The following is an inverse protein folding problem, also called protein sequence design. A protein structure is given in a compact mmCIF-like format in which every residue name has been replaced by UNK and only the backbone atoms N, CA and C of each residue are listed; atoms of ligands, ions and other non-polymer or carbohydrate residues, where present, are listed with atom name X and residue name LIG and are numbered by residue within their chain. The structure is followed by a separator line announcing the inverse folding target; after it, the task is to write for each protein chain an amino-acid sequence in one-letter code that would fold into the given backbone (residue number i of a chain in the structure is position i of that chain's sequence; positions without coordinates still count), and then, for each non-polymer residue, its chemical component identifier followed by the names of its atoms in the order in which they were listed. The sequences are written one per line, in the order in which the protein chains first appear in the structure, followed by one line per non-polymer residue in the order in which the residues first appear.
data_IF_978344640702
#
_entry.id   IF_978344640702
#
_cell.length_a   1.000
_cell.length_b   1.000
_cell.length_c   1.000
_cell.angle_alpha   90.00
_cell.angle_beta   90.00
_cell.angle_gamma   90.00
#
_symmetry.space_group_name_H-M   'P 1'
#
loop_
_entity.id
_entity.type
_entity.pdbx_description
1 polymer ?
#
# COMPACT_ATOMS: atom_id res chain seq x y z
N UNK A 1 33.19 1.57 -21.83
CA UNK A 1 31.91 1.76 -21.96
C UNK A 1 31.26 1.89 -20.41
N UNK A 2 30.70 2.83 -19.63
CA UNK A 2 30.09 2.40 -18.30
C UNK A 2 28.95 2.23 -18.58
N UNK A 3 28.92 0.99 -17.77
CA UNK A 3 27.19 0.88 -18.20
C UNK A 3 26.25 1.23 -17.22
N UNK A 4 25.85 2.16 -18.00
CA UNK A 4 24.89 3.54 -17.24
C UNK A 4 23.28 2.36 -16.82
N UNK A 5 23.28 1.39 -16.91
CA UNK A 5 22.47 0.53 -16.56
C UNK A 5 22.19 -0.30 -14.91
N UNK A 6 23.45 0.20 -14.51
CA UNK A 6 23.83 -0.20 -13.14
C UNK A 6 22.41 -0.15 -12.36
N UNK A 7 21.99 -1.22 -11.37
CA UNK A 7 21.04 -1.30 -10.42
C UNK A 7 21.80 -0.05 -9.46
N UNK A 8 21.24 0.75 -8.78
CA UNK A 8 21.45 1.66 -7.77
C UNK A 8 21.24 1.14 -6.38
N UNK A 9 22.16 0.14 -5.92
CA UNK A 9 21.59 -0.63 -4.68
C UNK A 9 21.53 0.38 -3.47
N UNK A 10 22.87 1.60 -3.29
CA UNK A 10 22.79 2.00 -2.17
C UNK A 10 21.85 2.76 -1.94
N UNK A 11 21.74 3.63 -3.28
CA UNK A 11 19.95 4.57 -3.39
C UNK A 11 19.11 4.07 -2.56
N UNK A 12 18.18 2.86 -3.27
CA UNK A 12 17.72 1.95 -2.97
C UNK A 12 17.50 1.06 -1.83
N UNK A 13 18.51 0.71 -0.90
CA UNK A 13 18.53 0.51 -0.03
C UNK A 13 17.91 1.36 1.27
N UNK A 14 19.05 2.54 1.33
CA UNK A 14 18.52 4.20 2.08
C UNK A 14 17.00 4.25 1.70
N UNK A 15 16.38 3.95 0.88
CA UNK A 15 14.93 4.11 1.04
C UNK A 15 14.28 2.86 1.23
N UNK A 16 14.63 1.68 0.97
CA UNK A 16 14.24 0.80 1.38
C UNK A 16 14.15 0.66 2.97
N UNK A 17 15.26 1.28 3.91
CA UNK A 17 15.37 1.26 5.64
C UNK A 17 14.43 2.20 5.81
N UNK A 18 14.25 3.15 5.37
CA UNK A 18 13.33 4.44 5.78
C UNK A 18 11.57 3.80 5.81
N UNK A 19 11.60 2.91 4.64
CA UNK A 19 10.10 2.69 4.49
C UNK A 19 9.58 1.50 5.48
N UNK A 20 10.94 0.31 5.43
CA UNK A 20 10.72 -0.78 6.62
C UNK A 20 10.28 -0.24 7.85
N UNK A 21 11.08 0.96 8.34
CA UNK A 21 11.24 1.52 9.17
C UNK A 21 10.25 2.48 10.30
N UNK A 22 9.48 3.28 8.72
CA UNK A 22 8.04 3.90 9.02
C UNK A 22 6.98 4.11 8.59
N UNK A 23 6.59 2.50 8.57
CA UNK A 23 5.29 2.03 8.25
C UNK A 23 4.30 3.03 8.20
N UNK A 24 4.05 3.72 8.41
CA UNK A 24 2.95 4.82 9.09
C UNK A 24 3.06 5.80 8.36
N UNK A 25 4.38 6.46 7.79
CA UNK A 25 4.68 7.71 6.99
C UNK A 25 4.16 7.52 5.51
N UNK A 26 4.91 5.85 4.81
CA UNK A 26 4.72 6.08 3.83
C UNK A 26 4.17 4.84 3.64
N UNK A 27 2.80 5.05 3.55
CA UNK A 27 1.71 3.85 3.46
C UNK A 27 1.55 3.85 1.75
N UNK A 28 2.08 2.71 0.98
CA UNK A 28 1.50 2.67 -0.40
C UNK A 28 0.06 2.39 -0.28
N UNK A 29 -0.23 2.58 -1.35
CA UNK A 29 -2.08 2.16 -1.84
C UNK A 29 -2.32 0.50 -1.64
N UNK A 30 -1.03 -0.21 -1.32
CA UNK A 30 -1.50 -1.63 -1.18
C UNK A 30 -1.56 -2.22 0.15
N UNK A 31 -1.58 -1.05 1.28
CA UNK A 31 -1.45 -0.70 2.77
C UNK A 31 -2.67 -0.68 3.28
N UNK A 32 -3.77 -1.66 2.79
CA UNK A 32 -4.65 -1.72 3.32
C UNK A 32 -4.94 -2.80 4.56
N UNK A 33 -4.13 -3.77 4.55
CA UNK A 33 -4.36 -5.03 5.28
C UNK A 33 -2.57 -5.28 5.44
N UNK A 34 -2.58 -6.11 7.39
CA UNK A 34 -1.33 -6.38 7.71
C UNK A 34 -0.78 -7.40 6.90
N UNK A 35 0.00 -7.69 5.87
CA UNK A 35 0.62 -8.54 5.38
C UNK A 35 1.69 -9.42 5.68
N UNK A 36 1.95 -10.11 6.36
CA UNK A 36 3.40 -10.70 6.95
C UNK A 36 4.59 -10.52 6.26
N UNK A 37 4.24 -10.95 4.85
CA UNK A 37 5.34 -10.90 3.93
C UNK A 37 5.34 -10.17 2.83
N UNK A 38 4.52 -8.90 3.23
CA UNK A 38 4.87 -7.84 2.11
C UNK A 38 6.39 -7.47 2.51
N UNK A 39 6.31 -7.23 1.01
CA UNK A 39 7.65 -6.34 0.11
C UNK A 39 7.25 -5.22 0.36
N UNK A 40 8.64 -4.61 0.13
CA UNK A 40 9.17 -3.09 0.09
C UNK A 40 8.71 -2.59 -1.72
N UNK A 41 7.93 -1.38 -1.56
CA UNK A 41 7.63 -1.10 -2.76
C UNK A 41 8.56 -0.57 -3.49
N UNK A 42 9.53 0.47 -2.90
CA UNK A 42 10.92 1.31 -3.43
C UNK A 42 11.61 0.02 -4.15
N UNK A 43 11.99 -1.20 -3.54
CA UNK A 43 12.77 -2.51 -3.75
C UNK A 43 12.32 -2.92 -5.15
N UNK A 44 10.49 -3.00 -5.25
CA UNK A 44 10.69 -3.60 -6.48
C UNK A 44 9.75 -2.28 -7.94
N UNK A 45 9.70 -1.19 -6.95
CA UNK A 45 10.10 -0.02 -7.71
C UNK A 45 11.36 0.02 -9.44
N UNK A 46 12.62 -0.42 -7.99
CA UNK A 46 13.40 0.04 -8.60
C UNK A 46 14.12 -1.12 -9.89
N UNK A 47 13.47 -2.16 -9.21
CA UNK A 47 13.54 -3.73 -10.35
C UNK A 47 12.72 -3.40 -11.57
N UNK A 48 11.42 -3.25 -11.61
CA UNK A 48 10.76 -2.78 -12.59
C UNK A 48 11.50 -1.93 -13.28
N UNK A 49 11.85 -0.54 -13.01
CA UNK A 49 12.13 0.05 -14.15
C UNK A 49 13.87 -0.15 -14.58
N UNK A 50 14.66 -1.07 -13.55
CA UNK A 50 15.25 -2.05 -14.09
C UNK A 50 15.34 -3.04 -15.55
N UNK A 51 14.03 -2.95 -15.58
CA UNK A 51 13.83 -4.18 -16.44
C UNK A 51 13.09 -3.27 -17.65
N UNK A 52 11.83 -1.93 -17.07
CA UNK A 52 11.30 -1.43 -18.23
C UNK A 52 12.28 -0.01 -18.96
N UNK A 53 13.39 0.57 -18.52
CA UNK A 53 13.59 1.60 -18.89
C UNK A 53 14.58 0.89 -19.89
N UNK A 54 15.34 1.96 -21.33
CA UNK A 54 16.29 2.04 -22.05
C UNK A 54 17.90 1.71 -21.10
N UNK A 55 18.66 1.08 -21.95
CA UNK A 55 19.77 0.78 -21.73
C UNK A 55 20.57 1.75 -21.06
N UNK A 56 20.25 2.68 -22.00
CA UNK A 56 21.30 4.29 -21.56
C UNK A 56 20.60 4.72 -20.42
N UNK A 57 19.51 4.79 -19.76
CA UNK A 57 18.77 5.56 -18.52
C UNK A 57 19.59 4.56 -17.36
N UNK A 58 19.73 6.03 -16.63
CA UNK A 58 19.80 5.49 -14.95
C UNK A 58 18.83 5.50 -14.45
N UNK A 59 18.78 4.32 -13.63
CA UNK A 59 17.59 3.99 -13.12
C UNK A 59 17.41 4.82 -11.77
N UNK A 60 18.00 5.36 -11.04
CA UNK A 60 18.08 6.05 -10.08
C UNK A 60 17.03 7.60 -10.63
N UNK A 61 17.68 8.06 -11.85
CA UNK A 61 17.17 9.21 -12.24
C UNK A 61 15.80 9.32 -12.82
N UNK A 62 15.17 7.76 -13.02
CA UNK A 62 13.70 7.33 -13.63
C UNK A 62 13.44 7.06 -12.12
N UNK A 63 13.87 6.87 -11.34
CA UNK A 63 12.85 6.37 -9.75
C UNK A 63 11.89 6.84 -9.31
N UNK A 64 11.82 8.70 -9.47
CA UNK A 64 10.51 9.76 -9.38
C UNK A 64 10.06 10.28 -9.96
N UNK A 65 10.34 9.54 -11.26
CA UNK A 65 9.88 10.72 -12.77
C UNK A 65 8.23 9.75 -13.02
N UNK A 66 7.62 10.41 -13.63
CA UNK A 66 6.17 10.12 -14.25
C UNK A 66 6.58 9.21 -15.34
N UNK A 67 6.00 8.66 -15.38
CA UNK A 67 6.55 7.09 -16.66
C UNK A 67 4.87 6.40 -17.32
N UNK A 68 4.94 6.23 -18.22
CA UNK A 68 3.56 5.66 -18.68
C UNK A 68 4.49 4.13 -20.25
N UNK A 69 4.17 2.98 -19.22
CA UNK A 69 5.11 1.80 -19.68
C UNK A 69 3.33 0.48 -20.24
N UNK A 70 2.32 1.85 -20.50
CA UNK A 70 1.14 1.08 -21.18
C UNK A 70 1.13 -0.39 -22.44
N UNK A 71 2.79 -0.15 -22.56
CA UNK A 71 2.49 -1.36 -23.71
C UNK A 71 3.47 -2.39 -22.85
N UNK A 72 3.67 -2.28 -21.69
CA UNK A 72 4.35 -2.87 -20.66
C UNK A 72 3.67 -3.45 -20.27
N UNK A 73 2.89 -5.40 -19.71
CA UNK A 73 2.40 -5.95 -19.05
C UNK A 73 3.70 -6.56 -17.67
N UNK A 74 3.43 -6.75 -16.88
CA UNK A 74 3.97 -7.18 -15.80
C UNK A 74 3.01 -8.28 -15.22
N UNK A 75 3.60 -9.51 -15.36
CA UNK A 75 3.04 -10.80 -14.77
C UNK A 75 3.64 -10.94 -13.07
N UNK A 76 2.52 -11.02 -12.25
CA UNK A 76 3.12 -11.48 -10.68
C UNK A 76 2.58 -12.96 -10.40
N UNK A 77 3.00 -14.17 -10.40
CA UNK A 77 2.23 -14.96 -10.35
C UNK A 77 1.98 -15.62 -8.76
N UNK A 78 2.64 -14.85 -7.70
CA UNK A 78 2.69 -14.59 -6.33
C UNK A 78 2.69 -13.43 -5.87
N UNK A 79 1.20 -12.84 -6.30
CA UNK A 79 1.42 -11.35 -5.81
C UNK A 79 1.41 -11.52 -4.64
N UNK A 80 1.12 -11.94 -3.43
CA UNK A 80 0.55 -11.18 -1.94
C UNK A 80 -0.09 -10.51 -1.79
N UNK A 81 0.57 -9.66 -0.69
CA UNK A 81 -0.08 -7.78 -0.89
C UNK A 81 0.02 -6.95 -2.08
N UNK A 82 -0.10 -7.68 -2.96
CA UNK A 82 0.20 -6.60 -4.56
C UNK A 82 1.30 -5.82 -4.61
N UNK A 83 2.54 -5.88 -3.63
CA UNK A 83 3.18 -4.78 -4.10
C UNK A 83 3.88 -4.81 -5.69
N UNK A 84 3.88 -5.66 -6.33
CA UNK A 84 4.51 -5.49 -7.42
C UNK A 84 3.66 -4.95 -8.41
N UNK A 85 2.06 -5.84 -8.38
CA UNK A 85 0.88 -4.88 -9.05
C UNK A 85 1.05 -3.77 -8.81
N UNK A 86 0.99 -2.86 -7.88
CA UNK A 86 0.69 -1.79 -7.55
C UNK A 86 1.84 -0.40 -8.01
N UNK A 87 3.39 -1.05 -7.71
CA UNK A 87 4.36 -0.50 -8.21
C UNK A 87 4.07 -0.72 -9.56
N UNK A 88 4.16 -1.44 -11.07
CA UNK A 88 3.87 -1.61 -12.02
C UNK A 88 2.53 -0.44 -12.56
N UNK A 89 1.71 -0.74 -11.71
CA UNK A 89 0.34 -0.02 -12.44
C UNK A 89 0.67 1.49 -11.91
N UNK A 90 1.89 2.04 -11.00
CA UNK A 90 2.30 2.99 -10.81
C UNK A 90 3.01 3.91 -11.84
N UNK A 91 4.16 2.87 -12.14
CA UNK A 91 4.78 3.19 -13.15
C UNK A 91 3.69 2.98 -14.98
N UNK A 92 2.86 3.35 -15.21
CA UNK A 92 1.89 3.06 -15.92
C UNK A 92 1.71 1.98 -16.74
N UNK A 93 2.12 0.76 -16.37
CA UNK A 93 2.27 -0.21 -16.69
C UNK A 93 1.08 -1.33 -16.69
N UNK A 94 0.97 -2.40 -17.48
CA UNK A 94 -0.39 -3.17 -17.13
C UNK A 94 -0.08 -4.05 -16.20
N UNK A 95 -0.69 -4.72 -15.54
CA UNK A 95 -0.74 -5.92 -14.39
C UNK A 95 -1.23 -6.57 -14.36
N UNK A 96 -0.79 -7.94 -13.87
CA UNK A 96 -1.86 -9.20 -13.76
C UNK A 96 -1.27 -9.84 -12.59
N UNK A 97 -1.50 -10.40 -11.93
CA UNK A 97 -1.56 -10.89 -10.75
C UNK A 97 -2.37 -12.15 -10.07
N UNK A 98 -1.58 -13.38 -9.53
CA UNK A 98 -2.32 -14.54 -9.44
C UNK A 98 -1.54 -14.61 -8.25
N UNK A 99 -2.73 -15.49 -7.41
CA UNK A 99 -1.97 -16.20 -6.13
C UNK A 99 -2.70 -17.41 -5.44
N UNK A 100 -2.34 -18.10 -4.70
CA UNK A 100 -3.28 -19.31 -4.48
C UNK A 100 -3.81 -19.15 -3.10
N UNK A 101 -3.95 -18.06 -2.31
CA UNK A 101 -4.57 -17.36 -1.26
C UNK A 101 -5.90 -16.68 -1.69
N UNK A 102 -6.83 -17.12 -1.55
CA UNK A 102 -7.84 -15.94 -2.33
C UNK A 102 -8.17 -14.74 -1.50
N UNK A 103 -7.81 -14.32 -0.21
CA UNK A 103 -7.61 -13.34 0.45
C UNK A 103 -6.60 -12.31 -0.61
N UNK A 104 -5.51 -12.91 -1.16
CA UNK A 104 -4.85 -11.95 -1.72
C UNK A 104 -5.63 -11.42 -3.01
N UNK A 105 -6.19 -11.94 -4.09
CA UNK A 105 -6.80 -11.50 -4.96
C UNK A 105 -7.82 -10.85 -4.79
N UNK A 106 -8.24 -10.95 -3.26
CA UNK A 106 -9.83 -10.03 -2.57
C UNK A 106 -8.79 -8.84 -2.30
N UNK A 107 -8.31 -8.35 -1.72
CA UNK A 107 -7.10 -7.76 -0.87
C UNK A 107 -6.53 -6.33 -2.18
N UNK A 108 -6.03 -7.40 -3.08
CA UNK A 108 -5.20 -6.38 -4.62
C UNK A 108 -6.37 -6.02 -5.00
N UNK A 109 -7.40 -6.46 -5.09
CA UNK A 109 -8.73 -6.38 -5.96
C UNK A 109 -9.26 -4.45 -5.26
N UNK A 110 -9.59 -5.14 -3.81
CA UNK A 110 -10.25 -3.99 -2.83
C UNK A 110 -9.22 -2.66 -2.98
N UNK A 111 -8.13 -2.59 -3.32
CA UNK A 111 -6.53 -1.72 -3.07
C UNK A 111 -7.18 -0.96 -4.27
N UNK A 112 -7.08 -1.68 -5.51
CA UNK A 112 -7.29 -0.94 -6.58
C UNK A 112 -8.66 -0.79 -7.35
N UNK A 113 -9.49 -1.37 -6.66
CA UNK A 113 -10.92 -0.13 -6.62
C UNK A 113 -11.27 1.11 -6.51
N UNK A 114 -11.32 2.06 -7.17
CA UNK A 114 -11.18 3.28 -6.75
C UNK A 114 -13.32 3.52 -6.51
N UNK A 115 -13.09 4.13 -5.07
CA UNK A 115 -14.17 4.34 -4.68
C UNK A 115 -14.38 5.83 -4.19
N UNK A 116 -15.43 6.58 -4.74
CA UNK A 116 -16.17 7.92 -4.62
C UNK A 116 -15.78 8.44 -3.55
N UNK A 117 -15.27 9.21 -2.99
CA UNK A 117 -14.73 9.64 -1.49
C UNK A 117 -16.03 10.23 -0.99
N UNK A 118 -16.86 10.69 -1.27
CA UNK A 118 -18.13 11.18 -0.72
C UNK A 118 -18.97 9.75 -0.86
N UNK A 119 -19.10 8.58 -1.10
CA UNK A 119 -20.00 7.42 -0.93
C UNK A 119 -19.17 6.80 0.29
N UNK A 120 -17.57 7.18 0.28
CA UNK A 120 -16.68 6.12 1.29
C UNK A 120 -17.34 6.77 2.10
N UNK A 121 -17.62 8.18 2.74
CA UNK A 121 -17.57 8.63 3.75
C UNK A 121 -19.33 8.76 4.47
N UNK A 122 -20.07 8.92 3.43
CA UNK A 122 -21.99 8.57 3.74
C UNK A 122 -21.83 6.84 4.19
N UNK A 123 -21.05 6.20 3.56
CA UNK A 123 -21.15 4.66 4.03
C UNK A 123 -20.65 4.87 5.83
N UNK A 124 -19.70 5.19 5.84
CA UNK A 124 -18.63 5.38 7.16
C UNK A 124 -19.63 6.08 8.77
N UNK A 125 -20.16 7.27 8.00
CA UNK A 125 -21.55 7.96 9.20
C UNK A 125 -22.54 6.71 8.86
N UNK A 126 -22.84 6.04 7.95
CA UNK A 126 -23.86 5.43 8.21
C UNK A 126 -24.02 4.31 8.90
N UNK A 127 -22.28 3.46 9.08
CA UNK A 127 -22.03 2.45 9.78
C UNK A 127 -21.99 2.99 11.37
N UNK A 128 -21.18 4.69 11.43
CA UNK A 128 -21.14 4.68 12.70
C UNK A 128 -22.45 5.29 13.26
N UNK A 129 -23.13 5.69 12.32
CA UNK A 129 -24.75 5.80 13.49
C UNK A 129 -25.11 4.80 13.92
N UNK A 130 -25.03 3.69 13.58
CA UNK A 130 -25.99 2.07 13.71
C UNK A 130 -25.51 1.53 14.23
N UNK A 131 -23.87 1.74 14.65
CA UNK A 131 -22.97 0.61 15.23
C UNK A 131 -22.41 1.43 16.53
N UNK A 132 -21.73 2.23 16.38
CA UNK A 132 -21.37 3.20 17.23
C UNK A 132 -21.47 2.60 18.90
N UNK A 133 -22.93 3.21 18.89
CA UNK A 133 -23.76 3.19 20.23
C UNK A 133 -23.88 1.84 21.05
N UNK A 134 -24.00 0.74 20.22
CA UNK A 134 -23.82 -0.59 20.66
C UNK A 134 -22.41 -0.83 20.85
N UNK A 135 -21.36 -0.15 20.49
CA UNK A 135 -20.00 -0.57 20.59
C UNK A 135 -19.16 0.44 22.15
N UNK A 136 -20.24 1.08 22.02
CA UNK A 136 -19.52 2.40 22.87
C UNK A 136 -20.71 1.92 24.25
N UNK A 137 -21.42 1.07 24.15
CA UNK A 137 -22.03 0.58 25.53
C UNK A 137 -21.51 -0.16 26.35
N UNK A 138 -20.26 -0.83 25.64
CA UNK A 138 -19.19 -1.56 25.96
C UNK A 138 -17.81 -0.99 26.63
N UNK A 139 -17.88 0.02 26.33
CA UNK A 139 -16.90 0.78 27.31
C UNK A 139 -16.75 2.34 27.82
N UNK A 140 -17.48 1.64 29.16
CA UNK A 140 -18.32 2.13 30.16
C UNK A 140 -17.01 2.03 31.24
N UNK A 141 -16.72 3.05 32.09
CA UNK A 141 -16.22 2.93 33.34
C UNK A 141 -17.12 3.85 34.70
N UNK A 142 -16.63 3.69 35.78
CA UNK A 142 -17.14 4.26 36.92
C UNK A 142 -16.47 5.53 37.47
N UNK A 143 -16.79 6.85 37.26
CA UNK A 143 -16.26 7.43 37.92
C UNK A 143 -16.48 7.54 39.27
N UNK A 144 -15.39 7.61 39.82
CA UNK A 144 -14.75 7.53 41.42
C UNK A 144 -15.20 8.63 42.25
N UNK A 145 -15.78 9.79 41.43
CA UNK A 145 -15.44 11.22 42.27
C UNK A 145 -17.45 10.96 42.28
N UNK A 146 -17.83 10.47 41.55
CA UNK A 146 -19.53 11.00 41.02
C UNK A 146 -20.32 9.77 41.35
N UNK A 147 -19.49 8.65 41.15
CA UNK A 147 -20.11 7.35 41.11
C UNK A 147 -21.02 6.81 39.83
N UNK A 148 -21.44 7.74 38.93
CA UNK A 148 -21.94 7.43 37.65
C UNK A 148 -20.86 6.74 36.99
N UNK A 149 -21.34 6.27 35.80
CA UNK A 149 -21.12 5.62 34.60
C UNK A 149 -20.71 6.73 33.76
N UNK A 150 -19.57 6.65 33.18
CA UNK A 150 -18.80 7.62 32.32
C UNK A 150 -18.20 6.52 30.96
N UNK A 151 -18.68 7.78 29.69
CA UNK A 151 -17.58 6.41 28.07
C UNK A 151 -16.37 6.49 28.70
N UNK A 152 -15.77 5.56 28.21
CA UNK A 152 -13.80 5.23 28.25
C UNK A 152 -13.56 6.25 26.80
N UNK A 153 -12.79 7.41 26.52
CA UNK A 153 -12.57 7.67 25.59
C UNK A 153 -11.11 7.84 25.25
N UNK A 154 -9.95 7.22 26.14
CA UNK A 154 -8.84 6.64 25.95
C UNK A 154 -8.42 5.63 26.45
N UNK A 155 -7.45 4.78 26.57
CA UNK A 155 -6.44 3.63 27.39
C UNK A 155 -4.90 4.31 27.72
#
# INVERSE_FOLDING_TARGET
MTDKKRFPIQEVSKIAEKESWRKEINRPIYHIHKWWAQRLGSVFRAILLQLMVDQDTDVWDAFYKIHDFSDVTVLDPFMGSGTTIGEALKLGANAVGCDINPISSFLVQQELTHVPYQELMDTYEMLERKVAPEILSYYKTLDLKSGSEIPVLYY
#
